data_IF_440154458027
#
_entry.id   IF_440154458027
#
_cell.length_a   1.000
_cell.length_b   1.000
_cell.length_c   1.000
_cell.angle_alpha   90.00
_cell.angle_beta   90.00
_cell.angle_gamma   90.00
#
_symmetry.space_group_name_H-M   'P 1'
#
loop_
_entity.id
_entity.type
_entity.pdbx_description
1 polymer ?
#
# COMPACT_ATOMS: atom_id res chain seq x y z
N UNK A 1 -31.93 -82.44 58.53
CA UNK A 1 -31.43 -82.76 57.57
C UNK A 1 -31.59 -82.21 56.13
N UNK A 2 -30.56 -82.36 55.18
CA UNK A 2 -30.24 -82.24 53.88
C UNK A 2 -30.18 -80.21 53.49
N UNK A 3 -28.89 -79.93 53.29
CA UNK A 3 -28.68 -79.09 52.12
C UNK A 3 -29.36 -78.95 51.20
N UNK A 4 -30.12 -78.19 50.11
CA UNK A 4 -29.40 -77.97 48.76
C UNK A 4 -29.51 -76.79 48.06
N UNK A 5 -28.35 -75.96 47.91
CA UNK A 5 -27.61 -74.85 47.41
C UNK A 5 -27.80 -74.75 45.62
N UNK A 6 -28.90 -73.88 44.74
CA UNK A 6 -28.40 -73.96 43.66
C UNK A 6 -28.52 -72.48 43.27
N UNK A 7 -27.32 -72.26 42.97
CA UNK A 7 -27.13 -70.95 41.89
C UNK A 7 -27.28 -70.83 40.56
N UNK A 8 -27.91 -69.92 40.18
CA UNK A 8 -28.52 -69.72 38.89
C UNK A 8 -27.51 -68.51 38.13
N UNK A 9 -25.98 -68.67 37.35
CA UNK A 9 -25.60 -68.41 36.45
C UNK A 9 -26.24 -67.03 35.94
N UNK A 10 -27.09 -66.10 35.22
CA UNK A 10 -27.08 -65.07 34.32
C UNK A 10 -26.05 -64.31 34.16
N UNK A 11 -25.64 -64.80 32.95
CA UNK A 11 -24.35 -64.01 32.01
C UNK A 11 -24.99 -62.69 31.53
N UNK A 12 -24.48 -61.85 31.80
CA UNK A 12 -24.28 -60.18 31.48
C UNK A 12 -23.81 -59.99 29.95
N UNK A 13 -24.41 -60.12 29.26
CA UNK A 13 -23.79 -59.80 28.43
C UNK A 13 -23.68 -58.22 27.86
N UNK A 14 -22.12 -58.01 28.11
CA UNK A 14 -21.57 -56.57 27.64
C UNK A 14 -21.26 -56.07 26.37
N UNK A 15 -22.19 -55.44 26.19
CA UNK A 15 -22.14 -54.77 24.46
C UNK A 15 -21.41 -53.36 24.72
N UNK A 16 -20.27 -54.16 23.92
CA UNK A 16 -18.85 -52.99 23.99
C UNK A 16 -19.63 -52.26 22.48
N UNK A 17 -19.92 -50.79 23.06
CA UNK A 17 -19.74 -50.14 22.09
C UNK A 17 -18.47 -49.67 21.40
N UNK A 18 -17.78 -49.96 20.38
CA UNK A 18 -16.66 -49.72 20.14
C UNK A 18 -16.74 -48.18 19.54
N UNK A 19 -16.32 -47.23 20.36
CA UNK A 19 -16.31 -46.08 19.99
C UNK A 19 -15.85 -46.31 17.89
N UNK A 20 -16.25 -46.41 16.77
CA UNK A 20 -15.84 -45.92 15.67
C UNK A 20 -15.27 -44.80 15.14
N UNK A 21 -13.83 -44.54 15.70
CA UNK A 21 -13.17 -43.32 15.13
C UNK A 21 -13.60 -43.11 13.36
N UNK A 22 -14.21 -42.54 13.00
CA UNK A 22 -14.02 -42.04 11.56
C UNK A 22 -12.33 -41.37 11.16
N UNK A 23 -11.72 -42.02 11.09
CA UNK A 23 -10.70 -41.58 10.26
C UNK A 23 -11.24 -41.41 8.82
N UNK A 24 -11.08 -40.12 8.24
CA UNK A 24 -11.15 -39.54 6.99
C UNK A 24 -9.58 -39.45 6.72
N UNK A 25 -9.70 -41.25 5.54
CA UNK A 25 -8.36 -41.15 5.31
C UNK A 25 -7.79 -40.32 3.97
N UNK A 26 -7.09 -39.36 4.12
CA UNK A 26 -6.27 -38.70 3.21
C UNK A 26 -4.90 -38.92 2.59
N UNK A 27 -5.13 -40.11 2.27
CA UNK A 27 -3.48 -40.72 1.13
C UNK A 27 -3.14 -39.63 0.19
N UNK A 28 -2.19 -39.61 0.12
CA UNK A 28 -1.25 -38.75 -0.50
C UNK A 28 -1.47 -38.45 -1.95
N UNK A 29 -2.23 -38.82 -2.83
CA UNK A 29 -2.28 -39.19 -3.91
C UNK A 29 -3.84 -39.06 -4.75
N UNK A 30 -5.00 -38.65 -3.26
CA UNK A 30 -6.55 -38.58 -3.83
C UNK A 30 -6.91 -37.38 -3.55
N UNK A 31 -6.41 -36.32 -4.68
CA UNK A 31 -6.90 -35.35 -4.95
C UNK A 31 -8.31 -34.76 -5.25
N UNK A 32 -9.10 -36.26 -5.57
CA UNK A 32 -10.36 -35.83 -5.92
C UNK A 32 -11.59 -36.86 -5.43
N UNK A 33 -11.32 -37.37 -4.31
CA UNK A 33 -12.22 -37.68 -3.54
C UNK A 33 -12.69 -39.70 -3.79
N UNK A 34 -13.45 -40.52 -3.79
CA UNK A 34 -13.68 -41.88 -3.93
C UNK A 34 -14.13 -41.75 -5.26
N UNK A 35 -14.99 -40.47 -5.96
CA UNK A 35 -16.02 -40.39 -7.60
C UNK A 35 -14.74 -40.85 -8.37
N UNK A 36 -15.67 -41.19 -9.12
CA UNK A 36 -15.06 -41.86 -11.02
C UNK A 36 -15.74 -41.14 -12.08
N UNK A 37 -15.35 -40.85 -12.95
CA UNK A 37 -16.97 -40.41 -14.07
C UNK A 37 -17.38 -41.69 -14.26
N UNK A 38 -17.49 -42.62 -13.86
CA UNK A 38 -18.50 -44.16 -13.99
C UNK A 38 -18.89 -43.90 -12.22
N UNK A 39 -18.98 -43.65 -11.58
CA UNK A 39 -19.79 -43.59 -10.23
C UNK A 39 -19.42 -42.24 -9.09
N UNK A 40 -19.97 -41.15 -9.70
CA UNK A 40 -19.48 -39.68 -8.41
C UNK A 40 -21.16 -39.37 -7.82
N UNK A 41 -20.94 -38.65 -7.16
CA UNK A 41 -21.81 -37.72 -6.53
C UNK A 41 -22.18 -36.96 -7.32
N UNK A 42 -23.39 -36.53 -8.51
CA UNK A 42 -23.93 -35.50 -9.47
C UNK A 42 -25.41 -35.62 -9.15
N UNK A 43 -25.57 -34.65 -9.79
CA UNK A 43 -27.04 -33.79 -9.98
C UNK A 43 -27.98 -34.72 -10.53
N UNK A 44 -27.48 -36.20 -11.03
CA UNK A 44 -28.34 -37.44 -11.63
C UNK A 44 -28.41 -38.44 -10.85
N UNK A 45 -27.67 -38.44 -9.47
CA UNK A 45 -27.74 -38.95 -8.76
C UNK A 45 -29.15 -39.44 -7.91
N UNK A 46 -29.46 -40.73 -8.07
CA UNK A 46 -30.78 -40.98 -7.53
C UNK A 46 -30.60 -41.37 -6.40
N UNK A 47 -31.85 -41.05 -5.53
CA UNK A 47 -31.63 -40.66 -3.24
C UNK A 47 -31.84 -42.63 -3.77
N UNK A 48 -30.81 -42.56 -2.60
CA UNK A 48 -30.28 -44.26 -1.83
C UNK A 48 -28.72 -44.56 -2.90
N UNK A 49 -28.55 -43.98 -3.74
CA UNK A 49 -27.64 -44.24 -4.97
C UNK A 49 -26.12 -43.22 -4.73
N UNK A 50 -26.07 -42.71 -3.58
CA UNK A 50 -24.92 -41.78 -3.41
C UNK A 50 -23.74 -42.67 -2.57
N UNK A 51 -22.34 -42.40 -2.67
CA UNK A 51 -21.49 -43.03 -1.90
C UNK A 51 -22.20 -43.79 -0.10
N UNK A 52 -21.99 -44.75 -0.18
CA UNK A 52 -22.59 -46.09 1.07
C UNK A 52 -21.35 -46.02 2.15
N UNK A 53 -22.00 -45.47 2.96
CA UNK A 53 -21.30 -45.80 4.60
C UNK A 53 -22.19 -47.17 5.11
N UNK A 54 -21.30 -47.98 5.23
CA UNK A 54 -22.28 -49.09 6.20
C UNK A 54 -21.78 -49.46 7.25
N UNK A 55 -21.64 -50.48 7.79
CA UNK A 55 -21.44 -51.03 9.59
C UNK A 55 -19.78 -51.53 9.31
N UNK A 56 -19.05 -51.75 8.50
CA UNK A 56 -17.75 -51.82 8.41
C UNK A 56 -16.73 -50.59 7.61
N UNK A 57 -17.45 -49.42 7.05
CA UNK A 57 -17.32 -48.61 6.17
C UNK A 57 -17.38 -47.06 6.33
N UNK A 58 -16.90 -46.03 6.18
CA UNK A 58 -17.19 -44.39 6.09
C UNK A 58 -17.49 -44.23 4.50
N UNK A 59 -18.84 -43.89 4.32
CA UNK A 59 -18.35 -42.48 2.89
C UNK A 59 -18.10 -41.56 3.14
N UNK A 60 -16.99 -41.26 2.81
CA UNK A 60 -16.01 -39.94 1.83
C UNK A 60 -16.32 -39.10 0.84
N UNK A 61 -16.74 -37.60 0.59
CA UNK A 61 -16.86 -37.14 -0.24
C UNK A 61 -16.04 -36.22 -0.17
N UNK A 62 -15.20 -35.52 -1.73
CA UNK A 62 -14.45 -34.08 -1.51
C UNK A 62 -15.48 -33.13 -2.50
N UNK A 63 -15.74 -31.95 -2.38
CA UNK A 63 -16.27 -31.07 -3.21
C UNK A 63 -15.35 -29.79 -2.52
N UNK A 64 -15.45 -28.99 -4.02
CA UNK A 64 -14.91 -27.85 -4.41
C UNK A 64 -15.20 -26.44 -4.03
N UNK A 65 -14.66 -25.98 -3.25
CA UNK A 65 -14.85 -24.36 -3.13
C UNK A 65 -14.19 -23.64 -4.01
N UNK A 66 -14.95 -22.13 -4.56
CA UNK A 66 -14.01 -21.48 -5.17
C UNK A 66 -14.58 -20.17 -5.09
N UNK A 67 -13.76 -19.16 -4.96
CA UNK A 67 -13.53 -17.82 -5.44
C UNK A 67 -12.41 -17.07 -6.40
N UNK A 68 -12.80 -15.51 -6.50
CA UNK A 68 -12.29 -15.23 -7.32
C UNK A 68 -11.29 -13.54 -6.76
N UNK A 69 -10.76 -13.22 -6.73
CA UNK A 69 -9.86 -12.10 -6.46
C UNK A 69 -9.85 -11.05 -7.91
N UNK A 70 -10.77 -10.10 -7.91
CA UNK A 70 -10.35 -9.33 -9.02
C UNK A 70 -8.87 -8.02 -8.64
N UNK A 71 -8.05 -7.37 -9.46
CA UNK A 71 -7.14 -6.38 -8.88
C UNK A 71 -8.15 -5.36 -9.50
N UNK A 72 -7.40 -4.19 -8.23
CA UNK A 72 -8.13 -2.92 -7.92
C UNK A 72 -6.78 -2.25 -8.91
N UNK A 73 -6.97 -0.60 -8.55
CA UNK A 73 -5.64 0.40 -9.53
C UNK A 73 -4.95 0.75 -8.12
N UNK A 74 -3.59 0.85 -8.49
CA UNK A 74 -2.45 2.45 -8.29
C UNK A 74 -2.63 3.51 -8.75
N UNK A 75 -2.87 3.90 -7.10
CA UNK A 75 -3.28 5.44 -6.85
C UNK A 75 -2.52 6.61 -6.59
N UNK A 76 -2.40 7.59 -6.65
CA UNK A 76 -1.46 8.82 -6.34
C UNK A 76 -2.87 9.75 -5.56
N UNK A 77 -3.45 9.69 -4.10
CA UNK A 77 -4.73 9.79 -3.61
C UNK A 77 -4.81 11.52 -2.99
N UNK A 78 -3.39 12.03 -2.57
CA UNK A 78 -3.28 12.80 -1.74
C UNK A 78 -1.70 13.67 -1.92
N UNK A 79 -1.33 14.71 -2.25
CA UNK A 79 0.32 15.24 -2.36
C UNK A 79 0.09 16.64 -1.30
N UNK A 80 0.81 16.95 -0.70
CA UNK A 80 1.20 18.04 0.75
C UNK A 80 1.21 19.32 -0.35
N UNK A 81 0.69 20.29 0.18
CA UNK A 81 0.87 21.45 0.18
C UNK A 81 1.92 21.70 1.42
N UNK A 82 3.15 22.90 0.91
CA UNK A 82 4.06 23.23 1.77
C UNK A 82 4.05 25.14 1.81
N UNK A 83 3.44 25.38 2.86
CA UNK A 83 3.96 26.63 2.92
C UNK A 83 5.27 27.29 4.26
N UNK A 84 5.72 28.44 3.56
CA UNK A 84 7.24 28.33 4.12
C UNK A 84 7.15 29.56 5.12
N UNK A 85 7.84 30.10 5.71
CA UNK A 85 8.12 31.18 6.32
C UNK A 85 8.42 32.20 5.53
N UNK A 86 8.26 33.75 5.98
CA UNK A 86 8.47 34.82 5.32
C UNK A 86 9.68 35.30 5.20
N UNK A 87 10.70 35.46 4.61
CA UNK A 87 12.00 35.96 4.29
C UNK A 87 12.15 37.54 3.77
N UNK A 88 12.49 37.94 4.19
CA UNK A 88 13.30 39.73 3.81
C UNK A 88 13.96 39.76 2.63
N UNK A 89 13.70 41.04 1.92
CA UNK A 89 14.41 41.29 0.92
C UNK A 89 15.47 41.68 1.08
N UNK A 90 16.07 41.85 2.41
CA UNK A 90 17.15 42.91 3.07
C UNK A 90 18.22 41.68 3.18
N UNK A 91 17.31 40.47 3.75
CA UNK A 91 18.32 39.09 4.10
C UNK A 91 18.52 38.56 2.82
N UNK A 92 18.11 38.79 1.90
CA UNK A 92 18.13 37.78 0.51
C UNK A 92 19.47 38.44 -0.19
N UNK A 93 19.28 39.85 -0.16
CA UNK A 93 20.66 40.50 -0.82
C UNK A 93 21.94 40.72 -0.07
N UNK A 94 21.73 40.13 1.00
CA UNK A 94 22.85 40.09 2.10
C UNK A 94 23.77 38.71 1.83
N UNK A 95 22.76 37.66 1.87
CA UNK A 95 23.09 36.19 1.49
C UNK A 95 22.45 35.31 1.38
N UNK A 96 22.92 34.42 1.28
CA UNK A 96 21.49 33.34 1.50
C UNK A 96 20.83 32.93 2.49
N UNK A 97 19.47 32.66 2.65
CA UNK A 97 18.31 32.59 4.25
C UNK A 97 17.76 31.32 3.43
N UNK A 98 17.50 30.81 4.46
CA UNK A 98 16.62 29.53 4.86
C UNK A 98 15.69 29.37 4.97
N UNK A 99 14.25 29.64 5.48
CA UNK A 99 13.11 29.58 5.25
C UNK A 99 12.71 28.70 5.76
N UNK A 100 11.19 27.76 6.42
CA UNK A 100 11.24 26.91 7.09
C UNK A 100 9.49 26.76 6.76
N UNK A 101 9.56 25.10 7.13
CA UNK A 101 7.78 24.66 6.97
C UNK A 101 7.29 25.39 8.27
N UNK A 102 5.82 26.00 7.93
CA UNK A 102 5.24 26.78 8.87
C UNK A 102 3.34 25.93 9.07
N UNK A 103 3.34 25.28 7.78
CA UNK A 103 1.70 24.71 7.78
C UNK A 103 1.45 24.04 5.88
N UNK A 104 0.49 23.35 6.00
CA UNK A 104 0.36 23.07 4.38
C UNK A 104 -1.00 23.82 3.99
N UNK A 105 -1.35 25.70 4.60
CA UNK A 105 -1.95 26.48 4.02
C UNK A 105 -1.33 27.22 2.72
N UNK A 106 -1.67 26.87 1.88
CA UNK A 106 -1.33 27.55 0.69
C UNK A 106 -2.21 28.31 -0.56
N UNK A 107 -2.20 29.63 -0.04
CA UNK A 107 -2.99 30.93 -0.65
C UNK A 107 -2.80 30.65 -2.05
N UNK A 108 -3.06 29.80 -3.15
CA UNK A 108 -3.18 29.62 -5.01
C UNK A 108 -4.36 29.26 -5.20
N UNK A 109 -4.55 29.99 -6.25
CA UNK A 109 -5.80 29.61 -7.30
C UNK A 109 -5.46 28.23 -8.35
N UNK A 110 -4.45 27.90 -7.70
CA UNK A 110 -3.64 26.81 -9.13
C UNK A 110 -4.01 25.53 -8.42
N UNK A 111 -3.91 25.41 -6.65
CA UNK A 111 -3.55 24.63 -6.13
C UNK A 111 -4.72 23.39 -5.71
N UNK A 112 -4.85 22.47 -6.78
CA UNK A 112 -6.24 22.02 -6.72
C UNK A 112 -5.69 20.62 -6.32
N UNK A 113 -4.40 20.23 -6.70
CA UNK A 113 -3.94 18.40 -5.97
C UNK A 113 -3.74 18.75 -4.81
N UNK A 114 -3.18 19.55 -4.53
CA UNK A 114 -2.58 19.57 -2.94
C UNK A 114 -3.52 19.88 -2.09
N UNK A 115 -3.21 19.28 -1.22
CA UNK A 115 -3.78 19.15 0.50
C UNK A 115 -3.57 19.62 1.93
N UNK A 116 -4.30 20.58 2.42
CA UNK A 116 -3.88 21.54 3.82
C UNK A 116 -3.87 20.48 4.76
N UNK A 117 -3.70 18.85 4.63
CA UNK A 117 -3.46 18.06 5.78
C UNK A 117 -2.35 17.39 5.81
N UNK A 118 -1.18 17.87 5.11
CA UNK A 118 0.11 17.81 5.15
C UNK A 118 0.21 15.80 4.76
N UNK A 119 -0.81 15.59 4.00
CA UNK A 119 -1.32 14.42 3.67
C UNK A 119 -0.35 13.98 2.35
N UNK A 120 0.17 12.91 2.18
CA UNK A 120 1.54 12.12 0.47
C UNK A 120 0.61 10.77 0.90
N UNK A 121 -0.38 10.51 0.03
CA UNK A 121 -1.41 9.02 0.20
C UNK A 121 -1.17 7.95 -1.05
N UNK A 122 -0.66 7.12 -1.09
CA UNK A 122 -0.36 6.18 -2.56
C UNK A 122 -2.01 5.11 -1.60
N UNK A 123 -2.18 4.15 -2.80
CA UNK A 123 -3.21 2.92 -2.67
C UNK A 123 -3.18 2.13 -3.85
N UNK A 124 -1.98 0.98 -3.16
CA UNK A 124 -2.21 -0.48 -4.39
C UNK A 124 -2.77 -1.67 -4.00
N UNK A 125 -3.78 -1.28 -4.77
CA UNK A 125 -4.80 -2.40 -5.05
C UNK A 125 -4.71 -3.34 -5.81
N UNK A 126 -3.42 -3.54 -7.06
CA UNK A 126 -3.42 -4.27 -7.94
C UNK A 126 -3.35 -5.50 -7.71
N UNK A 127 -2.58 -6.13 -6.59
CA UNK A 127 -2.61 -7.62 -6.50
C UNK A 127 -1.16 -7.93 -7.00
N UNK A 128 -0.38 -7.19 -7.48
CA UNK A 128 0.89 -7.80 -8.26
C UNK A 128 1.41 -7.76 -7.46
N UNK A 129 1.84 -7.07 -6.17
CA UNK A 129 3.45 -7.11 -5.36
C UNK A 129 4.46 -6.19 -6.01
N UNK A 130 4.54 -5.81 -7.35
CA UNK A 130 5.36 -5.68 -7.90
C UNK A 130 6.26 -3.84 -7.52
N UNK A 131 5.62 -3.72 -6.62
CA UNK A 131 6.03 -2.33 -6.13
C UNK A 131 5.78 -1.14 -6.85
N UNK A 132 6.10 0.29 -5.98
CA UNK A 132 5.91 1.35 -6.72
C UNK A 132 6.83 2.20 -6.62
N UNK A 133 6.91 3.66 -7.17
CA UNK A 133 7.60 4.87 -6.75
C UNK A 133 7.05 5.77 -7.18
N UNK A 134 7.54 6.83 -5.82
CA UNK A 134 6.80 8.42 -6.06
C UNK A 134 8.28 8.93 -6.37
N UNK A 135 7.72 9.56 -7.62
CA UNK A 135 8.83 10.61 -8.19
C UNK A 135 8.10 12.17 -7.65
N UNK A 136 9.41 13.28 -7.93
CA UNK A 136 9.10 14.55 -7.40
C UNK A 136 9.58 15.20 -8.01
N UNK A 137 9.80 16.37 -8.81
CA UNK A 137 10.53 17.48 -9.32
C UNK A 137 10.15 18.95 -8.46
N UNK A 138 10.59 19.63 -8.58
CA UNK A 138 10.25 21.16 -8.37
C UNK A 138 10.35 22.15 -9.10
N UNK A 139 9.58 23.06 -9.66
CA UNK A 139 9.22 24.04 -10.44
C UNK A 139 9.78 25.26 -9.78
N UNK A 140 10.19 26.79 -10.76
CA UNK A 140 10.91 27.65 -10.23
C UNK A 140 10.05 28.45 -9.52
N UNK A 141 10.65 28.96 -8.42
CA UNK A 141 9.56 29.89 -7.68
C UNK A 141 9.53 31.18 -8.26
N UNK A 142 8.05 31.29 -8.51
CA UNK A 142 7.79 32.71 -9.40
C UNK A 142 6.99 33.69 -8.76
N UNK A 143 7.32 35.42 -8.41
CA UNK A 143 6.36 35.73 -7.85
C UNK A 143 4.75 35.84 -8.64
N UNK A 144 4.12 36.04 -7.69
CA UNK A 144 2.55 36.06 -8.67
C UNK A 144 1.93 36.43 -8.87
N UNK A 145 2.77 37.85 -8.68
CA UNK A 145 2.14 39.19 -8.93
C UNK A 145 3.28 40.18 -10.15
N UNK A 146 4.39 39.39 -10.28
CA UNK A 146 5.24 40.35 -11.13
C UNK A 146 5.91 39.05 -11.97
N UNK A 147 7.23 39.17 -12.83
CA UNK A 147 7.74 38.28 -13.40
C UNK A 147 8.86 38.18 -12.45
N UNK A 148 9.32 38.16 -11.60
CA UNK A 148 10.00 38.28 -10.72
C UNK A 148 10.27 36.46 -10.23
N UNK A 149 11.59 36.20 -10.37
CA UNK A 149 11.78 34.72 -9.80
C UNK A 149 12.43 34.53 -9.03
N UNK A 150 13.22 33.42 -8.67
CA UNK A 150 14.21 32.96 -7.46
C UNK A 150 15.39 31.85 -8.46
N UNK A 151 15.94 32.39 -8.13
CA UNK A 151 17.22 31.14 -8.90
C UNK A 151 18.25 30.85 -7.98
N UNK A 152 18.16 29.34 -7.98
CA UNK A 152 18.69 28.31 -7.48
C UNK A 152 18.31 28.22 -6.21
N UNK A 153 16.83 28.21 -5.88
CA UNK A 153 16.02 28.02 -4.48
C UNK A 153 16.11 26.15 -4.29
N UNK A 154 16.60 25.90 -3.00
CA UNK A 154 16.78 24.07 -2.60
C UNK A 154 15.71 24.02 -1.69
N UNK A 155 14.61 23.13 -2.06
CA UNK A 155 13.89 22.82 -1.33
C UNK A 155 14.22 21.16 -0.44
N UNK A 156 14.61 21.23 0.93
CA UNK A 156 14.50 20.16 1.51
C UNK A 156 13.31 19.77 2.17
N UNK A 157 12.96 18.40 1.52
CA UNK A 157 11.73 17.99 2.20
C UNK A 157 11.75 16.51 3.14
N UNK A 158 11.07 16.03 4.16
CA UNK A 158 10.89 15.34 4.84
C UNK A 158 10.06 14.62 5.52
N UNK A 159 9.51 13.77 5.11
CA UNK A 159 8.45 12.85 5.96
C UNK A 159 8.55 12.81 7.07
N UNK A 160 7.65 13.48 8.46
CA UNK A 160 7.93 13.18 10.04
C UNK A 160 7.13 12.12 10.58
N UNK A 161 6.43 11.20 9.72
CA UNK A 161 5.90 10.26 9.82
C UNK A 161 4.95 9.33 8.82
N UNK A 162 5.02 8.07 8.96
CA UNK A 162 4.57 7.15 7.56
C UNK A 162 3.61 5.82 8.48
N UNK A 163 2.55 4.90 8.13
CA UNK A 163 2.22 4.39 8.34
C UNK A 163 1.21 3.57 6.80
N UNK A 164 1.23 2.45 7.00
CA UNK A 164 0.71 1.42 6.06
C UNK A 164 0.21 0.07 6.08
N UNK A 165 -0.97 -0.44 5.53
CA UNK A 165 -1.25 -1.74 5.72
C UNK A 165 -0.51 -2.64 5.80
N UNK A 166 1.15 -2.42 4.65
CA UNK A 166 1.90 -3.40 4.59
C UNK A 166 2.91 -2.33 4.88
N UNK A 167 4.05 -3.52 5.13
CA UNK A 167 5.30 -2.71 5.37
C UNK A 167 5.93 -2.15 4.55
N UNK A 168 5.76 -0.93 4.09
CA UNK A 168 6.70 0.32 3.64
C UNK A 168 7.33 1.02 4.57
N UNK A 169 8.91 1.20 3.62
CA UNK A 169 9.36 2.33 4.47
C UNK A 169 8.73 3.65 4.35
N UNK A 170 9.25 4.71 5.43
CA UNK A 170 9.33 6.06 5.40
C UNK A 170 9.57 6.73 3.94
N UNK A 171 8.91 8.20 3.68
CA UNK A 171 9.83 8.57 3.08
C UNK A 171 10.82 8.66 2.53
N UNK A 172 11.67 8.75 1.86
CA UNK A 172 13.37 9.52 2.24
C UNK A 172 13.60 11.19 2.34
N UNK A 173 14.33 11.53 2.88
CA UNK A 173 14.59 12.96 2.94
C UNK A 173 15.32 13.22 1.80
N UNK A 174 14.85 14.02 0.78
CA UNK A 174 15.42 14.82 -0.53
C UNK A 174 15.36 16.49 -0.49
N UNK A 175 16.54 16.64 -1.23
CA UNK A 175 16.69 18.28 -1.57
C UNK A 175 16.44 18.11 -2.76
N UNK A 176 15.35 19.12 -3.29
CA UNK A 176 15.20 19.60 -4.51
C UNK A 176 15.45 20.39 -4.88
N UNK A 177 16.13 20.84 -6.11
CA UNK A 177 16.42 22.02 -7.20
C UNK A 177 15.39 22.61 -7.82
N UNK A 178 15.27 23.95 -7.92
CA UNK A 178 13.98 24.73 -8.46
C UNK A 178 14.43 24.91 -9.53
N UNK A 179 13.92 24.74 -10.85
CA UNK A 179 14.36 24.92 -11.98
C UNK A 179 12.89 25.09 -12.83
N UNK A 180 13.12 26.17 -13.88
CA UNK A 180 11.82 25.92 -14.92
C UNK A 180 11.85 25.62 -15.92
N UNK A 181 13.03 24.64 -16.56
CA UNK A 181 12.61 23.29 -16.91
C UNK A 181 11.56 22.12 -16.45
N UNK A 182 11.53 22.06 -15.03
CA UNK A 182 10.70 21.04 -14.62
C UNK A 182 9.17 21.84 -15.03
N UNK A 183 8.71 23.26 -14.78
CA UNK A 183 7.78 23.94 -15.44
C UNK A 183 7.43 24.25 -16.60
N UNK A 184 8.45 23.53 -17.53
CA UNK A 184 8.28 23.51 -19.15
C UNK A 184 8.06 22.03 -19.39
N UNK A 185 8.17 21.14 -18.68
CA UNK A 185 8.33 19.76 -18.72
C UNK A 185 9.42 18.99 -19.57
N UNK A 186 10.17 19.93 -19.57
CA UNK A 186 11.84 19.66 -20.44
C UNK A 186 12.71 19.52 -19.26
N UNK A 187 12.41 19.41 -17.98
CA UNK A 187 13.50 18.95 -16.99
C UNK A 187 13.46 17.48 -16.86
N UNK A 188 14.57 17.11 -16.36
CA UNK A 188 15.45 16.02 -16.00
C UNK A 188 15.46 15.15 -14.79
N UNK A 189 15.33 16.04 -13.53
CA UNK A 189 15.28 16.34 -12.19
C UNK A 189 13.46 16.01 -11.67
N UNK A 190 13.73 14.37 -11.69
CA UNK A 190 13.21 13.68 -10.80
C UNK A 190 13.52 12.75 -9.97
N UNK A 191 13.34 13.06 -8.52
CA UNK A 191 14.01 12.30 -7.45
C UNK A 191 12.93 11.42 -6.92
N UNK A 192 13.17 10.35 -6.69
CA UNK A 192 12.77 9.54 -5.83
C UNK A 192 12.78 9.66 -4.46
N UNK A 193 11.24 9.58 -4.04
CA UNK A 193 10.71 10.39 -2.49
C UNK A 193 9.91 9.09 -1.81
N UNK A 194 9.64 8.43 -2.59
CA UNK A 194 9.11 6.83 -1.85
C UNK A 194 8.97 5.75 -2.79
N UNK A 195 9.55 5.01 -2.05
CA UNK A 195 9.51 3.23 -2.73
C UNK A 195 8.81 2.59 -2.23
N UNK A 196 8.23 1.89 -2.61
CA UNK A 196 7.69 0.02 -2.65
C UNK A 196 8.50 -0.71 -3.35
N UNK A 197 9.46 -1.44 -2.58
CA UNK A 197 9.69 -2.64 -3.31
C UNK A 197 8.55 -4.11 -3.67
N UNK A 198 9.25 -4.63 -4.49
CA UNK A 198 8.23 -5.89 -4.59
C UNK A 198 8.48 -6.39 -2.83
N UNK A 199 6.98 -7.23 -2.94
CA UNK A 199 6.26 -7.74 -1.82
C UNK A 199 5.86 -6.36 -1.04
N UNK A 200 5.95 -5.01 -0.98
CA UNK A 200 5.71 -3.98 -0.10
C UNK A 200 4.59 -2.90 -0.37
N UNK A 201 3.86 -2.37 0.39
CA UNK A 201 3.23 -1.20 -0.10
C UNK A 201 2.00 -1.25 -0.67
N UNK A 202 1.35 -2.69 -0.13
CA UNK A 202 0.04 -3.00 -0.89
C UNK A 202 -0.86 -2.29 0.00
N UNK A 203 -2.08 -2.02 -0.28
CA UNK A 203 -2.97 -1.53 0.17
C UNK A 203 -2.69 0.24 0.25
N UNK A 204 -3.22 0.38 1.91
CA UNK A 204 -2.84 1.87 1.61
C UNK A 204 -1.96 2.32 2.55
N UNK A 205 -1.53 3.02 1.72
CA UNK A 205 0.27 3.89 2.52
C UNK A 205 0.04 5.75 2.46
N UNK A 206 0.31 6.02 3.93
CA UNK A 206 0.45 7.52 3.99
C UNK A 206 1.67 8.00 4.90
N UNK A 207 1.86 8.94 4.17
CA UNK A 207 2.80 9.95 5.13
C UNK A 207 2.58 11.02 5.33
N UNK A 208 3.37 11.63 6.68
CA UNK A 208 2.70 13.11 7.39
C UNK A 208 3.87 14.46 7.03
N UNK A 209 3.51 15.39 6.19
CA UNK A 209 4.20 16.93 6.13
C UNK A 209 3.61 17.33 7.29
N UNK A 210 3.74 17.66 9.09
CA UNK A 210 3.18 18.36 9.62
C UNK A 210 3.40 19.02 10.64
N UNK A 211 5.37 18.97 10.61
CA UNK A 211 5.88 20.03 11.11
C UNK A 211 7.20 20.49 10.95
N UNK A 212 7.47 21.97 12.00
CA UNK A 212 8.62 22.59 11.45
C UNK A 212 9.77 21.83 10.82
N UNK A 213 10.05 20.48 10.77
CA UNK A 213 11.27 19.44 10.10
C UNK A 213 10.55 18.89 8.52
N UNK A 214 9.35 19.07 8.51
CA UNK A 214 8.40 18.75 7.29
C UNK A 214 9.30 19.08 6.06
N UNK A 215 9.84 20.50 6.11
CA UNK A 215 10.28 21.26 4.83
C UNK A 215 11.06 22.24 5.42
N UNK A 216 12.28 22.78 4.39
CA UNK A 216 13.05 24.11 4.21
C UNK A 216 13.74 24.43 2.92
N UNK A 217 13.56 25.95 2.68
CA UNK A 217 13.68 26.40 1.54
C UNK A 217 14.80 26.80 1.37
N UNK A 218 15.82 26.70 1.21
CA UNK A 218 17.65 27.25 1.02
C UNK A 218 16.94 28.31 -0.19
N UNK A 219 17.19 29.71 -0.03
CA UNK A 219 17.27 30.71 -1.11
C UNK A 219 18.91 31.10 -1.17
N UNK A 220 18.97 31.19 -2.20
CA UNK A 220 20.86 31.37 -2.45
C UNK A 220 20.83 33.23 -2.53
N UNK A 221 21.41 33.80 -2.34
CA UNK A 221 21.69 35.44 -2.09
C UNK A 221 21.28 35.94 -3.85
N UNK A 222 20.02 36.68 -3.78
CA UNK A 222 19.67 37.29 -5.33
C UNK A 222 20.13 38.67 -5.38
N UNK A 223 20.28 39.57 -6.24
CA UNK A 223 20.77 40.97 -6.17
C UNK A 223 19.32 42.11 -6.34
N UNK A 224 18.35 41.32 -6.98
CA UNK A 224 17.41 41.94 -6.98
C UNK A 224 16.36 41.32 -6.83
N UNK A 225 15.77 40.98 -5.68
CA UNK A 225 15.01 39.85 -5.37
C UNK A 225 13.86 41.04 -5.36
N UNK A 226 12.23 40.68 -6.17
CA UNK A 226 11.11 42.09 -5.35
C UNK A 226 10.44 41.40 -4.39
N UNK A 227 9.58 42.29 -3.83
CA UNK A 227 8.59 42.00 -2.23
C UNK A 227 7.62 41.28 -3.74
N UNK A 228 6.56 40.21 -2.72
CA UNK A 228 5.56 39.38 -3.07
C UNK A 228 5.67 38.09 -2.27
N UNK A 229 4.94 37.34 -2.67
CA UNK A 229 4.42 36.37 -2.95
C UNK A 229 5.35 34.91 -3.66
N UNK A 230 6.31 34.20 -3.64
CA UNK A 230 6.51 33.55 -4.47
C UNK A 230 6.25 32.16 -4.37
N UNK A 231 5.94 31.44 -5.57
CA UNK A 231 5.17 30.51 -5.51
C UNK A 231 5.68 29.14 -6.59
N UNK A 232 6.43 27.80 -5.88
CA UNK A 232 7.16 27.25 -6.76
C UNK A 232 5.98 25.87 -6.96
N UNK A 233 6.00 25.07 -7.84
CA UNK A 233 5.55 23.66 -7.82
C UNK A 233 5.87 22.81 -8.03
N UNK A 234 5.34 21.67 -6.97
CA UNK A 234 5.67 20.24 -6.93
C UNK A 234 5.28 19.08 -7.98
N UNK A 235 5.90 18.91 -8.45
CA UNK A 235 5.48 17.91 -9.57
C UNK A 235 5.54 16.55 -9.45
N UNK A 236 4.50 15.96 -9.42
CA UNK A 236 3.75 14.17 -8.70
C UNK A 236 4.02 13.18 -9.66
N UNK A 237 5.04 12.17 -9.98
CA UNK A 237 4.41 11.32 -10.72
C UNK A 237 4.32 9.66 -9.94
N UNK A 238 3.62 8.85 -10.19
CA UNK A 238 3.80 7.67 -9.69
C UNK A 238 3.97 6.92 -10.77
N UNK A 239 5.00 5.87 -10.43
CA UNK A 239 5.04 5.09 -11.22
C UNK A 239 4.56 3.75 -10.96
N UNK A 240 3.75 2.99 -11.48
CA UNK A 240 4.02 1.19 -10.75
C UNK A 240 5.56 0.15 -11.26
N UNK A 241 6.11 -0.26 -10.82
CA UNK A 241 7.65 -0.52 -10.93
C UNK A 241 6.91 -2.26 -11.87
N UNK A 242 6.60 -2.46 -13.15
CA UNK A 242 7.18 -3.20 -13.57
C UNK A 242 8.70 -2.62 -14.34
N UNK A 243 9.80 -3.47 -13.79
CA UNK A 243 10.77 -3.70 -14.32
C UNK A 243 11.01 -2.42 -15.25
N UNK A 244 12.22 -1.40 -15.30
CA UNK A 244 12.83 -0.45 -15.94
C UNK A 244 12.07 -0.12 -17.48
N UNK A 245 11.37 0.95 -17.28
CA UNK A 245 11.32 1.88 -18.60
C UNK A 245 12.84 2.33 -18.78
N UNK A 246 13.68 2.60 -19.87
CA UNK A 246 14.61 3.35 -20.08
C UNK A 246 14.54 4.71 -19.87
N UNK A 247 15.83 5.57 -19.78
CA UNK A 247 15.74 7.31 -19.53
C UNK A 247 14.97 7.28 -20.66
N UNK A 248 14.35 8.61 -21.14
CA UNK A 248 14.04 9.20 -22.03
C UNK A 248 15.10 9.99 -22.63
N UNK A 249 15.21 9.25 -23.75
CA UNK A 249 16.23 10.13 -25.00
C UNK A 249 16.04 11.28 -24.96
#
# INVERSE_FOLDING_TARGET
>A
MHKVTLFFFSTLAVLTLSTATASADRGADNSHGPGTAANNITNVTTVGQGFIADGTSNASAHSTAQFEVKPGDLTLDHVPNLNLSTAKVADIINGDVTVNYTDNTVNSANNFDGNNNGKLDIADYTGSNNGWKLMTSLGQFKNTKSSDTIANAKLAMNATSSKGDSDVAKPDAVTLTASSANDNGTGTQETAIWTATKNTGQGFNEALYADTKSASLTISKQTNVATGVYQGTLYWNLVNVPTANAPKA
#
